data_IF_634651797994
#
_entry.id   IF_634651797994
#
_cell.length_a   1.000
_cell.length_b   1.000
_cell.length_c   1.000
_cell.angle_alpha   90.00
_cell.angle_beta   90.00
_cell.angle_gamma   90.00
#
_symmetry.space_group_name_H-M   'P 1'
#
loop_
_entity.id
_entity.type
_entity.pdbx_description
1 polymer ?
#
# COMPACT_ATOMS: atom_id res chain seq x y z
N UNK A 1 7.44 -11.23 34.04
CA UNK A 1 8.29 -9.99 34.20
C UNK A 1 7.29 -9.12 34.90
N UNK A 2 6.55 -8.72 34.07
CA UNK A 2 5.73 -7.17 34.52
C UNK A 2 5.56 -7.54 36.03
N UNK A 3 4.47 -8.86 36.24
CA UNK A 3 4.10 -9.02 37.53
C UNK A 3 5.78 -9.05 38.57
N UNK A 4 6.20 -9.73 38.42
CA UNK A 4 7.77 -9.62 39.58
C UNK A 4 8.42 -8.44 39.52
N UNK A 5 8.27 -7.42 38.72
CA UNK A 5 8.69 -6.22 38.56
C UNK A 5 7.84 -5.24 39.35
N UNK A 6 6.49 -5.53 39.57
CA UNK A 6 5.40 -4.70 40.40
C UNK A 6 5.30 -3.61 39.43
N UNK A 7 5.14 -3.80 38.11
CA UNK A 7 4.62 -2.41 37.24
C UNK A 7 3.24 -2.17 37.61
N UNK A 8 2.56 -1.20 37.56
CA UNK A 8 1.35 -1.07 37.24
C UNK A 8 0.74 -1.40 36.21
N UNK A 9 -0.12 -2.72 35.55
CA UNK A 9 -0.52 -3.10 34.73
C UNK A 9 -2.08 -1.83 34.40
N UNK A 10 -2.12 -1.18 33.68
CA UNK A 10 -3.02 -0.55 33.04
C UNK A 10 -4.31 -1.46 32.37
N UNK A 11 -5.39 -2.12 32.84
CA UNK A 11 -6.30 -2.85 32.66
C UNK A 11 -6.55 -2.43 30.95
N UNK A 12 -6.69 -3.44 30.23
CA UNK A 12 -6.76 -3.12 28.66
C UNK A 12 -7.90 -2.97 28.58
N UNK A 13 -9.05 -2.22 29.38
CA UNK A 13 -11.00 -2.41 29.81
C UNK A 13 -10.28 -0.89 29.19
N UNK A 14 -10.01 -0.12 29.48
CA UNK A 14 -9.67 1.02 28.95
C UNK A 14 -10.02 1.87 27.58
N UNK A 15 -9.54 1.01 26.29
CA UNK A 15 -9.71 0.99 25.11
C UNK A 15 -10.98 -0.09 24.34
N UNK A 16 -11.59 -0.55 25.40
CA UNK A 16 -12.31 -2.44 24.82
C UNK A 16 -13.43 -2.59 24.59
N UNK A 17 -14.14 -0.54 24.81
CA UNK A 17 -15.64 -0.59 24.92
C UNK A 17 -15.92 -0.54 23.43
N UNK A 18 -15.59 -0.18 22.57
CA UNK A 18 -15.60 -0.03 20.78
C UNK A 18 -16.00 -1.09 20.08
N UNK A 19 -16.95 -1.07 19.38
CA UNK A 19 -18.18 -1.89 19.09
C UNK A 19 -17.52 -2.39 17.92
N UNK A 20 -16.19 -2.05 16.90
CA UNK A 20 -15.59 -2.08 16.01
C UNK A 20 -14.60 -1.77 16.43
N UNK A 21 -13.80 -3.03 16.97
CA UNK A 21 -12.60 -3.70 17.05
C UNK A 21 -12.27 -3.92 16.08
N UNK A 22 -11.27 -3.31 15.07
CA UNK A 22 -10.87 -3.68 14.18
C UNK A 22 -9.32 -4.56 14.16
N UNK A 23 -8.58 -4.41 15.55
CA UNK A 23 -7.40 -4.88 16.09
C UNK A 23 -8.11 -6.34 16.04
N UNK A 24 -8.87 -6.65 16.58
CA UNK A 24 -9.30 -7.97 17.00
C UNK A 24 -9.59 -8.46 15.63
N UNK A 25 -10.49 -8.54 14.73
CA UNK A 25 -10.95 -8.51 13.46
C UNK A 25 -9.24 -9.19 12.92
N UNK A 26 -8.12 -8.11 12.82
CA UNK A 26 -7.18 -8.06 12.55
C UNK A 26 -6.39 -9.40 12.95
N UNK A 27 -6.51 -9.74 14.03
CA UNK A 27 -5.47 -10.60 14.99
C UNK A 27 -6.33 -12.33 14.68
N UNK A 28 -7.92 -12.06 14.24
CA UNK A 28 -8.24 -13.07 14.16
C UNK A 28 -8.23 -13.47 12.40
N UNK A 29 -8.05 -12.66 11.70
CA UNK A 29 -7.81 -13.07 10.10
C UNK A 29 -5.88 -13.39 10.32
N UNK A 30 -5.25 -13.25 10.75
CA UNK A 30 -3.70 -13.18 10.81
C UNK A 30 -4.07 -14.65 11.30
N UNK A 31 -4.58 -14.92 12.50
CA UNK A 31 -4.20 -16.54 13.13
C UNK A 31 -4.97 -17.58 11.71
N UNK A 32 -6.00 -16.99 11.07
CA UNK A 32 -6.37 -18.13 10.31
C UNK A 32 -5.74 -18.49 9.11
N UNK A 33 -5.04 -17.17 8.74
CA UNK A 33 -4.01 -17.17 7.86
C UNK A 33 -3.11 -18.13 8.02
N UNK A 34 -2.43 -18.20 9.24
CA UNK A 34 -1.21 -19.15 9.86
C UNK A 34 -1.64 -20.49 9.77
N UNK A 35 -2.69 -21.10 10.11
CA UNK A 35 -3.72 -21.84 9.98
C UNK A 35 -3.53 -22.61 8.52
N UNK A 36 -3.98 -21.57 7.62
CA UNK A 36 -4.54 -21.98 6.41
C UNK A 36 -2.88 -22.03 5.14
N UNK A 37 -2.35 -21.40 5.80
CA UNK A 37 -0.63 -21.30 5.09
C UNK A 37 0.09 -20.99 5.88
N UNK A 38 1.09 -21.82 6.80
CA UNK A 38 2.16 -21.60 7.41
C UNK A 38 3.30 -20.98 7.04
N UNK A 39 4.00 -19.79 7.56
CA UNK A 39 4.44 -19.34 7.21
C UNK A 39 4.47 -18.24 6.51
N UNK A 40 2.86 -17.78 6.08
CA UNK A 40 2.79 -16.35 5.67
C UNK A 40 2.91 -15.40 7.00
N UNK A 41 2.76 -15.00 8.11
CA UNK A 41 2.91 -13.96 8.22
C UNK A 41 4.41 -13.47 8.84
N UNK A 42 4.90 -14.85 8.75
CA UNK A 42 6.44 -14.57 8.44
C UNK A 42 6.88 -13.96 7.50
N UNK A 43 6.21 -13.87 6.04
CA UNK A 43 6.83 -13.34 4.67
C UNK A 43 5.77 -12.02 5.13
N UNK A 44 5.03 -12.06 5.85
CA UNK A 44 4.31 -10.83 5.94
C UNK A 44 5.38 -9.86 6.55
N UNK A 45 5.56 -10.29 8.29
CA UNK A 45 6.41 -9.46 8.89
C UNK A 45 7.98 -9.30 7.85
N UNK A 46 8.49 -9.83 7.02
CA UNK A 46 9.61 -9.69 6.12
C UNK A 46 9.27 -8.75 4.88
N UNK A 47 8.25 -8.82 4.19
CA UNK A 47 7.62 -7.88 3.33
C UNK A 47 7.53 -6.24 4.24
N UNK A 48 6.54 -5.88 5.26
CA UNK A 48 6.85 -5.09 6.15
C UNK A 48 8.71 -3.88 6.78
N UNK A 49 10.05 -4.81 6.38
CA UNK A 49 10.99 -4.49 6.63
C UNK A 49 11.38 -4.41 4.95
N UNK A 50 11.14 -4.89 4.10
CA UNK A 50 11.85 -4.84 2.71
C UNK A 50 10.73 -3.44 2.00
N UNK A 51 11.70 -2.26 1.82
CA UNK A 51 10.70 -1.41 1.25
C UNK A 51 11.15 -1.19 -0.11
N UNK A 52 10.55 -1.39 -1.16
CA UNK A 52 11.24 -1.12 -2.80
C UNK A 52 10.44 0.00 -2.95
N UNK A 53 11.78 1.36 -3.21
CA UNK A 53 11.43 2.75 -3.43
C UNK A 53 10.20 3.08 -4.77
N UNK A 54 10.14 2.12 -5.67
CA UNK A 54 9.37 2.48 -7.31
C UNK A 54 7.96 1.92 -6.88
N UNK A 55 7.57 1.58 -5.57
CA UNK A 55 5.95 1.16 -5.37
C UNK A 55 5.63 2.39 -4.21
N UNK A 56 6.64 3.78 -3.72
CA UNK A 56 6.20 4.88 -2.90
C UNK A 56 5.62 5.88 -3.83
N UNK A 57 5.93 6.00 -5.66
CA UNK A 57 5.75 6.92 -6.16
C UNK A 57 6.46 8.20 -5.57
N UNK A 58 7.53 7.98 -5.03
CA UNK A 58 7.87 9.14 -4.62
C UNK A 58 8.86 9.21 -5.46
N UNK A 59 9.22 10.36 -6.63
CA UNK A 59 9.96 10.64 -7.25
C UNK A 59 11.13 11.13 -6.58
N UNK A 60 11.74 11.69 -5.40
CA UNK A 60 12.89 11.75 -4.80
C UNK A 60 13.35 10.55 -4.40
N UNK A 61 13.09 9.46 -3.93
CA UNK A 61 13.21 8.22 -3.58
C UNK A 61 13.18 7.71 -4.70
N UNK A 62 13.25 7.44 -6.01
CA UNK A 62 12.96 6.50 -7.11
C UNK A 62 13.12 7.42 -8.41
N UNK A 63 13.59 7.33 -9.13
CA UNK A 63 13.97 8.42 -10.44
C UNK A 63 12.90 7.71 -11.88
N UNK A 64 11.62 7.89 -11.59
CA UNK A 64 10.87 7.89 -12.53
C UNK A 64 11.49 8.24 -14.40
N UNK A 65 11.39 9.03 -14.07
CA UNK A 65 12.35 9.81 -15.45
C UNK A 65 13.41 9.12 -16.16
N UNK A 66 14.08 8.54 -15.92
CA UNK A 66 15.04 7.50 -16.69
C UNK A 66 14.99 6.32 -16.63
N UNK A 67 13.56 5.76 -16.52
CA UNK A 67 13.33 4.41 -17.00
C UNK A 67 13.52 4.01 -18.50
N UNK A 68 14.11 3.25 -18.42
CA UNK A 68 14.88 2.29 -19.59
C UNK A 68 14.48 1.21 -19.77
N UNK A 69 13.97 0.85 -20.54
CA UNK A 69 13.49 -0.76 -21.19
C UNK A 69 14.60 -1.46 -21.73
N UNK A 70 14.91 -2.68 -20.47
CA UNK A 70 15.97 -2.98 -20.77
C UNK A 70 15.98 -4.23 -21.80
N UNK A 71 17.02 -3.71 -22.77
CA UNK A 71 17.25 -4.62 -24.41
C UNK A 71 16.45 -6.07 -24.55
N UNK A 72 16.71 -6.75 -23.56
CA UNK A 72 16.44 -8.20 -23.17
C UNK A 72 14.85 -8.39 -23.34
N UNK A 73 14.48 -7.40 -22.81
CA UNK A 73 12.67 -7.40 -23.02
C UNK A 73 11.84 -6.94 -24.17
N UNK A 74 12.93 -6.22 -24.97
CA UNK A 74 12.16 -5.56 -25.96
C UNK A 74 11.09 -6.45 -26.64
N UNK A 75 11.38 -7.61 -26.70
CA UNK A 75 10.54 -8.72 -27.79
C UNK A 75 9.04 -8.67 -27.26
N UNK A 76 8.71 -8.18 -25.68
CA UNK A 76 7.51 -8.12 -25.10
C UNK A 76 7.08 -7.02 -25.01
N UNK A 77 7.85 -5.71 -25.23
CA UNK A 77 7.05 -4.37 -25.67
C UNK A 77 6.03 -4.41 -26.68
N UNK A 78 6.47 -5.29 -27.09
CA UNK A 78 5.40 -5.56 -28.88
C UNK A 78 3.99 -6.07 -28.49
N UNK A 79 3.43 -6.59 -27.37
CA UNK A 79 1.99 -6.89 -27.02
C UNK A 79 1.73 -5.32 -26.57
N UNK A 80 1.06 -4.62 -27.26
CA UNK A 80 0.83 -3.77 -26.49
C UNK A 80 -0.81 -4.00 -26.13
N UNK A 81 -1.11 -5.05 -25.40
CA UNK A 81 -2.17 -6.04 -24.79
C UNK A 81 -1.89 -6.09 -23.23
N UNK A 82 -2.00 -4.27 -22.88
CA UNK A 82 -2.06 -4.18 -21.32
C UNK A 82 -2.97 -5.02 -20.87
N UNK A 83 -2.85 -5.04 -19.42
CA UNK A 83 -4.03 -5.80 -18.58
C UNK A 83 -5.56 -5.05 -18.61
N UNK A 84 -6.04 -5.35 -19.36
CA UNK A 84 -7.41 -5.03 -20.54
C UNK A 84 -8.61 -4.69 -19.28
N UNK A 85 -8.26 -5.07 -17.73
CA UNK A 85 -9.01 -5.51 -16.47
C UNK A 85 -9.71 -4.28 -16.25
N UNK A 86 -9.94 -2.85 -16.90
CA UNK A 86 -10.07 -1.88 -16.64
C UNK A 86 -10.12 -0.82 -17.65
N UNK A 87 -10.29 -1.46 -19.22
CA UNK A 87 -10.50 -0.90 -20.08
C UNK A 87 -11.83 -0.66 -20.71
N UNK A 88 -12.74 -1.70 -19.95
CA UNK A 88 -14.36 -1.50 -20.50
C UNK A 88 -14.95 -0.93 -19.78
N UNK A 89 -15.03 1.13 -20.58
CA UNK A 89 -15.46 1.94 -19.51
C UNK A 89 -14.77 3.07 -20.94
N UNK A 90 -15.30 3.34 -22.51
CA UNK A 90 -14.93 4.55 -23.17
C UNK A 90 -14.33 5.68 -22.63
N UNK A 91 -13.06 5.74 -23.55
CA UNK A 91 -11.97 6.43 -23.65
C UNK A 91 -12.45 7.91 -23.21
N UNK A 92 -12.49 8.42 -22.74
CA UNK A 92 -12.94 9.75 -21.85
C UNK A 92 -11.63 10.54 -21.55
N UNK A 93 -10.36 9.92 -22.30
CA UNK A 93 -9.45 11.17 -22.81
C UNK A 93 -9.29 11.82 -24.34
N UNK A 94 -10.51 11.88 -24.84
CA UNK A 94 -11.16 13.05 -25.33
C UNK A 94 -10.79 14.35 -25.19
N UNK A 95 -9.20 14.75 -25.37
CA UNK A 95 -8.94 16.31 -25.11
C UNK A 95 -10.24 17.10 -24.64
N UNK A 96 -10.07 17.49 -23.97
CA UNK A 96 -10.49 18.52 -23.11
C UNK A 96 -9.15 19.40 -22.04
N UNK A 97 -9.04 19.97 -23.04
CA UNK A 97 -7.57 20.89 -22.65
C UNK A 97 -8.30 21.62 -21.53
N UNK A 98 -7.01 21.51 -20.42
CA UNK A 98 -7.50 21.77 -18.62
C UNK A 98 -6.98 23.13 -18.92
N UNK A 99 -8.22 23.92 -18.73
CA UNK A 99 -7.64 25.42 -18.58
C UNK A 99 -7.18 25.49 -16.29
N UNK A 100 -5.90 24.97 -16.69
CA UNK A 100 -5.43 25.11 -15.04
C UNK A 100 -4.91 26.23 -14.78
N UNK A 101 -5.76 27.74 -15.72
CA UNK A 101 -4.91 29.39 -15.04
C UNK A 101 -6.12 29.94 -13.88
N UNK A 102 -6.52 28.76 -13.43
CA UNK A 102 -7.48 29.71 -12.24
C UNK A 102 -7.15 28.72 -11.15
N UNK A 103 -5.83 27.83 -10.60
CA UNK A 103 -5.93 27.13 -9.18
C UNK A 103 -4.78 28.16 -8.99
N UNK A 104 -5.18 29.10 -8.08
CA UNK A 104 -3.89 29.39 -7.12
C UNK A 104 -4.23 28.64 -5.63
N UNK A 105 -2.89 28.15 -5.40
CA UNK A 105 -2.50 27.52 -4.50
C UNK A 105 -2.53 28.58 -3.17
N UNK A 106 -3.61 28.27 -2.34
CA UNK A 106 -3.97 29.32 -1.03
C UNK A 106 -2.95 29.03 0.17
N UNK A 107 -1.66 29.10 -0.26
CA UNK A 107 -1.05 28.95 1.08
C UNK A 107 -1.79 29.57 1.89
N UNK A 108 -1.91 29.20 3.23
CA UNK A 108 -2.68 29.41 4.70
C UNK A 108 -1.64 29.61 5.43
N UNK A 109 -0.95 30.64 6.01
CA UNK A 109 -0.30 31.04 7.04
C UNK A 109 -0.64 30.44 8.25
#
# INVERSE_FOLDING_TARGET
>A
YAQSMEFPIIPCDLCGSQPNLQRSAMKKLLRDWERDFPGRIENLFRSLHHIVPSHLLDQDAFDFQNLTIHSDLAHLSKSYEGDRAIDEGIDACESIEPSWSSLTWIHKD
#
